data_IF_482959572400
#
_entry.id   IF_482959572400
#
_cell.length_a   1.000
_cell.length_b   1.000
_cell.length_c   1.000
_cell.angle_alpha   90.00
_cell.angle_beta   90.00
_cell.angle_gamma   90.00
#
_symmetry.space_group_name_H-M   'P 1'
#
loop_
_entity.id
_entity.type
_entity.pdbx_description
1 polymer ?
#
# COMPACT_ATOMS: atom_id res chain seq x y z
N UNK A 1 18.94 6.91 48.57
CA UNK A 1 19.25 8.10 47.29
C UNK A 1 18.16 7.15 45.95
N UNK A 2 17.24 7.69 45.63
CA UNK A 2 17.26 7.64 44.46
C UNK A 2 16.90 9.27 43.20
N UNK A 3 17.18 8.53 42.14
CA UNK A 3 16.36 9.06 41.10
C UNK A 3 16.58 7.81 39.43
N UNK A 4 15.65 8.02 38.70
CA UNK A 4 15.08 8.93 38.03
C UNK A 4 13.87 8.31 37.23
N UNK A 5 12.42 8.79 37.46
CA UNK A 5 11.29 8.53 36.89
C UNK A 5 11.25 9.52 35.12
N UNK A 6 11.55 9.23 34.44
CA UNK A 6 10.80 9.84 33.28
C UNK A 6 9.53 9.90 32.83
N UNK A 7 9.55 10.91 32.49
CA UNK A 7 7.73 11.63 32.18
C UNK A 7 7.48 10.69 31.22
N UNK A 8 6.15 10.13 31.16
CA UNK A 8 5.51 10.19 30.02
C UNK A 8 4.48 11.07 29.56
N UNK A 9 4.79 11.70 28.49
CA UNK A 9 4.04 13.02 27.83
C UNK A 9 2.40 12.10 27.65
N UNK A 10 1.53 12.37 28.07
CA UNK A 10 0.10 12.20 28.12
C UNK A 10 -0.12 13.04 26.48
N UNK A 11 -0.26 12.40 26.06
CA UNK A 11 -0.98 12.94 24.65
C UNK A 11 -2.81 12.62 24.88
N UNK A 12 -3.01 14.44 24.99
CA UNK A 12 -4.39 14.70 25.61
C UNK A 12 -5.51 14.24 23.87
N UNK A 13 -6.50 13.19 24.10
CA UNK A 13 -7.51 12.72 23.81
C UNK A 13 -8.49 14.18 23.91
N UNK A 14 -8.91 14.98 22.99
CA UNK A 14 -9.75 15.75 22.72
C UNK A 14 -11.39 14.90 22.36
N UNK A 15 -11.77 15.14 23.12
CA UNK A 15 -13.38 14.57 23.13
C UNK A 15 -14.07 16.17 22.42
N UNK A 16 -15.35 15.88 21.50
CA UNK A 16 -16.00 16.90 20.94
C UNK A 16 -17.00 16.75 21.60
N UNK A 17 -17.55 18.16 21.69
CA UNK A 17 -19.06 18.74 21.62
C UNK A 17 -19.25 19.89 20.91
N UNK A 18 -20.69 20.25 20.30
CA UNK A 18 -20.85 21.19 19.14
C UNK A 18 -21.25 22.68 19.61
N UNK A 19 -21.16 23.79 19.03
CA UNK A 19 -22.13 24.75 19.11
C UNK A 19 -20.87 26.15 19.09
N UNK A 20 -20.56 26.11 18.17
CA UNK A 20 -20.17 27.57 17.97
C UNK A 20 -19.66 28.35 16.42
N UNK A 21 -20.77 29.29 16.56
CA UNK A 21 -20.16 30.11 15.08
C UNK A 21 -19.35 30.92 15.03
N UNK A 22 -18.13 30.73 14.28
CA UNK A 22 -17.13 30.97 14.47
C UNK A 22 -17.26 32.24 13.21
N UNK A 23 -17.70 33.58 13.82
CA UNK A 23 -17.00 34.43 13.18
C UNK A 23 -15.60 35.17 13.61
N UNK A 24 -14.42 34.75 12.88
CA UNK A 24 -13.29 34.62 13.51
C UNK A 24 -12.54 36.10 12.86
N UNK A 25 -13.07 37.16 13.29
CA UNK A 25 -12.46 38.28 13.29
C UNK A 25 -10.77 38.03 14.04
N UNK A 26 -10.12 37.83 12.65
CA UNK A 26 -8.43 38.34 13.53
C UNK A 26 -8.23 39.46 13.90
N UNK A 27 -8.09 39.65 15.47
CA UNK A 27 -7.60 41.00 16.10
C UNK A 27 -6.40 40.45 15.86
N UNK A 28 -5.64 41.52 15.93
CA UNK A 28 -3.69 41.66 16.19
C UNK A 28 -3.50 41.75 17.71
N UNK A 29 -2.62 40.92 18.14
CA UNK A 29 -1.81 40.47 19.23
C UNK A 29 -1.07 41.87 19.03
N UNK A 30 -0.64 42.63 20.20
CA UNK A 30 -0.12 43.74 20.22
C UNK A 30 1.63 43.80 20.15
N UNK A 31 1.92 42.52 19.56
CA UNK A 31 3.73 42.61 19.25
C UNK A 31 3.59 43.29 17.55
N UNK A 32 3.51 44.43 17.76
CA UNK A 32 3.73 45.00 16.26
C UNK A 32 4.64 45.38 15.11
N UNK A 33 5.14 44.71 14.47
CA UNK A 33 5.58 45.46 13.48
C UNK A 33 6.07 44.12 12.30
N UNK A 34 6.70 43.29 12.86
CA UNK A 34 7.69 42.18 11.89
C UNK A 34 6.39 41.07 11.72
N UNK A 35 5.59 40.14 12.28
CA UNK A 35 4.25 39.78 12.01
C UNK A 35 3.48 39.96 11.39
N UNK A 36 2.67 41.54 11.49
CA UNK A 36 1.88 41.88 10.91
C UNK A 36 2.21 42.04 8.92
N UNK A 37 3.73 42.57 8.87
CA UNK A 37 4.36 42.46 7.68
C UNK A 37 3.98 41.29 7.15
N UNK A 38 4.40 39.92 8.05
CA UNK A 38 4.48 39.01 7.40
C UNK A 38 3.18 37.97 6.98
N UNK A 39 2.02 38.57 8.01
CA UNK A 39 0.85 38.02 7.47
C UNK A 39 -0.01 38.53 6.45
N UNK A 40 0.36 40.43 5.95
CA UNK A 40 -0.10 40.78 5.00
C UNK A 40 0.76 40.78 3.76
N UNK A 41 2.14 40.15 3.98
CA UNK A 41 2.95 39.79 2.61
C UNK A 41 2.18 38.09 2.61
N UNK A 42 1.34 37.27 2.79
CA UNK A 42 1.18 35.78 2.94
C UNK A 42 0.03 36.01 2.26
N UNK A 43 -0.31 35.92 0.99
CA UNK A 43 -1.33 35.64 -0.18
C UNK A 43 -2.64 34.84 0.34
N UNK A 44 -1.79 33.81 0.97
CA UNK A 44 -3.07 32.98 1.67
C UNK A 44 -3.74 33.04 2.70
N UNK A 45 -3.59 34.14 3.57
CA UNK A 45 -4.10 34.47 4.53
C UNK A 45 -5.23 35.70 4.18
N UNK A 46 -4.98 36.58 2.89
CA UNK A 46 -5.85 37.23 2.64
C UNK A 46 -7.03 36.97 1.21
N UNK A 47 -6.69 36.24 0.59
CA UNK A 47 -7.87 35.44 -0.12
C UNK A 47 -9.37 35.33 0.51
N UNK A 48 -10.40 35.69 -0.36
CA UNK A 48 -11.06 34.89 0.44
C UNK A 48 -11.67 33.52 0.52
N UNK A 49 -12.40 33.44 2.09
CA UNK A 49 -12.16 31.71 2.07
C UNK A 49 -12.75 30.87 0.51
N UNK A 50 -13.52 31.63 0.05
CA UNK A 50 -14.60 30.63 -1.15
C UNK A 50 -13.16 30.37 -2.00
N UNK A 51 -12.82 31.33 -2.42
CA UNK A 51 -11.61 30.44 -3.26
C UNK A 51 -10.38 29.93 -2.51
N UNK A 52 -10.61 29.84 -1.34
CA UNK A 52 -9.24 28.87 -0.39
C UNK A 52 -10.01 27.82 -0.49
N UNK A 53 -11.12 27.63 -0.40
CA UNK A 53 -12.09 26.80 -0.42
C UNK A 53 -12.01 25.65 -1.91
N UNK A 54 -11.93 26.60 -3.20
CA UNK A 54 -11.90 25.79 -4.62
C UNK A 54 -10.38 25.71 -4.89
N UNK A 55 -9.69 26.06 -4.07
CA UNK A 55 -7.92 26.02 -4.48
C UNK A 55 -7.94 24.96 -3.63
N UNK A 56 -8.12 24.43 -2.48
CA UNK A 56 -7.77 23.16 -1.42
C UNK A 56 -8.77 22.21 -2.61
N UNK A 57 -9.78 22.62 -2.58
CA UNK A 57 -10.70 20.91 -3.66
C UNK A 57 -9.58 20.42 -4.29
N UNK A 58 -8.85 21.37 -4.88
CA UNK A 58 -7.92 21.11 -6.50
C UNK A 58 -6.55 19.87 -5.39
N UNK A 59 -6.00 20.17 -4.53
CA UNK A 59 -4.92 20.00 -4.04
C UNK A 59 -5.35 18.14 -3.36
N UNK A 60 -3.82 17.51 -3.70
CA UNK A 60 -4.47 15.94 -3.02
C UNK A 60 -4.32 15.99 -1.61
N UNK A 61 -4.84 15.23 -1.35
CA UNK A 61 -5.11 15.14 0.03
C UNK A 61 -4.27 15.23 1.41
N UNK A 62 -2.86 14.51 0.62
CA UNK A 62 -1.05 14.27 1.25
C UNK A 62 -0.77 16.46 1.28
N UNK A 63 -1.26 16.43 0.25
CA UNK A 63 -0.89 18.65 0.94
C UNK A 63 -1.88 19.24 1.15
N UNK A 64 -3.21 18.63 1.63
CA UNK A 64 -4.10 19.21 2.76
C UNK A 64 -3.56 18.60 4.11
N UNK A 65 -3.25 17.50 4.12
CA UNK A 65 -2.63 16.84 5.45
C UNK A 65 -1.10 17.80 5.88
N UNK A 66 -0.71 18.47 4.54
CA UNK A 66 0.60 19.01 4.89
C UNK A 66 0.30 20.71 5.70
N UNK A 67 -0.83 21.12 5.05
CA UNK A 67 -1.44 22.22 5.62
C UNK A 67 -1.83 22.37 6.70
N UNK A 68 -2.76 21.27 7.24
CA UNK A 68 -3.03 21.45 8.87
C UNK A 68 -1.84 21.07 9.66
N UNK A 69 -0.68 20.69 9.49
CA UNK A 69 0.00 20.98 10.28
C UNK A 69 1.33 22.12 10.33
N UNK A 70 1.39 22.69 9.16
CA UNK A 70 2.40 24.03 8.72
C UNK A 70 1.89 24.78 9.20
N UNK A 71 0.37 25.16 9.46
CA UNK A 71 -0.10 26.63 9.55
C UNK A 71 -1.68 26.64 10.54
N UNK A 72 -1.33 27.21 11.60
CA UNK A 72 -2.20 27.64 11.94
C UNK A 72 -4.16 27.93 11.75
N UNK A 73 -3.57 28.81 10.47
CA UNK A 73 -5.19 29.01 10.23
C UNK A 73 -5.33 28.51 9.47
N UNK A 74 -4.82 27.54 8.53
CA UNK A 74 -5.05 26.19 7.74
C UNK A 74 -5.60 25.11 8.06
N UNK A 75 -5.13 24.95 9.91
CA UNK A 75 -5.32 23.99 10.94
C UNK A 75 -6.85 24.42 11.17
N UNK A 76 -7.12 25.55 11.64
CA UNK A 76 -8.08 26.11 12.28
C UNK A 76 -9.60 25.50 11.20
N UNK A 77 -9.26 25.86 9.90
CA UNK A 77 -10.14 26.19 8.51
C UNK A 77 -10.82 24.43 8.48
N UNK A 78 -9.54 23.57 8.14
CA UNK A 78 -9.00 22.52 7.75
C UNK A 78 -9.68 21.13 8.67
N UNK A 79 -10.09 21.57 10.14
CA UNK A 79 -10.42 20.86 10.91
C UNK A 79 -12.12 21.50 11.35
N UNK A 80 -12.69 22.64 10.96
CA UNK A 80 -13.93 22.76 11.27
C UNK A 80 -15.08 21.82 10.04
N UNK A 81 -16.01 20.88 10.66
CA UNK A 81 -16.42 19.93 9.72
C UNK A 81 -17.33 20.79 8.79
N UNK A 82 -17.97 22.33 8.76
CA UNK A 82 -18.95 22.62 8.32
C UNK A 82 -18.31 22.87 7.50
N UNK A 83 -17.22 23.49 7.19
CA UNK A 83 -16.25 24.07 5.88
C UNK A 83 -15.34 22.94 5.38
N UNK A 84 -14.94 22.28 5.98
CA UNK A 84 -13.66 21.36 5.44
C UNK A 84 -14.27 20.18 5.07
N UNK A 85 -15.64 20.05 4.95
CA UNK A 85 -15.95 18.61 4.38
C UNK A 85 -16.28 19.06 3.24
N UNK A 86 -16.60 19.41 2.52
CA UNK A 86 -16.55 19.50 0.73
C UNK A 86 -15.36 19.65 0.41
N UNK A 87 -14.66 20.28 0.71
CA UNK A 87 -12.82 20.63 0.33
C UNK A 87 -12.48 19.15 0.55
N UNK A 88 -12.59 18.22 1.24
CA UNK A 88 -11.77 17.32 1.37
C UNK A 88 -12.78 15.98 0.98
N UNK A 89 -13.86 16.15 1.24
CA UNK A 89 -14.61 15.24 -0.33
C UNK A 89 -14.41 15.03 -1.42
N UNK A 90 -14.25 16.47 -1.81
CA UNK A 90 -13.88 16.58 -3.73
C UNK A 90 -12.20 16.28 -3.49
N UNK A 91 -11.31 16.61 -2.81
CA UNK A 91 -9.70 16.31 -2.95
C UNK A 91 -9.58 14.43 -2.90
N UNK A 92 -10.56 14.11 -2.20
CA UNK A 92 -10.38 12.81 -1.90
C UNK A 92 -11.15 12.31 -3.04
N UNK A 93 -12.42 12.41 -3.58
CA UNK A 93 -12.77 11.74 -4.98
C UNK A 93 -11.75 11.80 -6.09
N UNK A 94 -11.22 12.91 -6.11
CA UNK A 94 -10.11 13.35 -7.13
C UNK A 94 -9.18 12.30 -7.20
N UNK A 95 -7.96 12.32 -5.84
CA UNK A 95 -7.25 11.23 -5.55
C UNK A 95 -7.82 9.30 -5.67
N UNK A 96 -8.77 9.52 -5.58
CA UNK A 96 -9.28 8.08 -5.13
C UNK A 96 -10.14 7.72 -5.66
N UNK A 97 -10.91 8.28 -6.26
CA UNK A 97 -12.23 7.90 -7.05
C UNK A 97 -13.72 7.39 -5.66
N UNK A 98 -12.95 7.08 -5.15
CA UNK A 98 -14.06 6.58 -3.59
C UNK A 98 -15.31 7.40 -3.56
N UNK A 99 -16.33 6.53 -3.07
CA UNK A 99 -17.82 7.36 -2.74
C UNK A 99 -17.54 8.08 -1.41
N UNK A 100 -17.77 9.27 -1.24
CA UNK A 100 -17.95 10.23 0.20
C UNK A 100 -18.03 9.28 1.26
N UNK A 101 -16.80 9.67 2.00
CA UNK A 101 -16.61 9.25 3.54
C UNK A 101 -17.85 9.51 4.48
N UNK A 102 -18.57 8.31 5.34
CA UNK A 102 -19.42 8.48 6.25
C UNK A 102 -18.47 8.79 7.92
N UNK A 103 -19.70 10.03 8.02
CA UNK A 103 -19.19 11.13 9.20
C UNK A 103 -18.82 10.31 10.51
N UNK A 104 -18.56 9.00 10.57
CA UNK A 104 -18.07 8.14 11.41
C UNK A 104 -16.19 7.43 11.35
N UNK A 105 -16.21 8.17 9.97
CA UNK A 105 -15.05 7.93 9.05
C UNK A 105 -14.42 9.48 8.71
N UNK A 106 -14.17 10.14 9.39
CA UNK A 106 -13.71 10.96 9.05
C UNK A 106 -12.53 11.71 7.96
N UNK A 107 -12.57 12.54 7.01
CA UNK A 107 -11.89 12.36 5.81
C UNK A 107 -10.49 12.94 6.27
N UNK A 108 -10.10 13.55 7.49
CA UNK A 108 -8.55 13.76 7.28
C UNK A 108 -7.51 12.33 7.86
N UNK A 109 -8.19 11.67 8.75
CA UNK A 109 -8.44 10.14 8.93
C UNK A 109 -7.91 9.44 8.02
N UNK A 110 -9.48 9.23 7.05
CA UNK A 110 -8.70 8.24 5.77
C UNK A 110 -7.63 8.89 4.89
N UNK A 111 -7.15 10.63 5.21
CA UNK A 111 -5.82 10.95 3.96
C UNK A 111 -5.23 10.20 4.52
N UNK A 112 -4.89 10.26 6.02
CA UNK A 112 -3.81 9.60 6.61
C UNK A 112 -3.59 8.11 6.29
N UNK A 113 -4.42 7.20 6.20
CA UNK A 113 -4.54 5.87 6.31
C UNK A 113 -4.28 5.85 4.63
N UNK A 114 -4.73 6.61 3.45
CA UNK A 114 -4.53 5.99 2.31
C UNK A 114 -2.90 6.61 2.22
N UNK A 115 -2.42 7.38 2.12
CA UNK A 115 -1.21 8.88 1.67
C UNK A 115 -0.46 8.58 2.36
N UNK A 116 -0.47 8.69 3.73
CA UNK A 116 0.37 8.99 4.49
C UNK A 116 1.02 8.02 5.02
N UNK A 117 1.89 6.97 4.02
CA UNK A 117 2.58 5.73 4.54
C UNK A 117 4.14 5.58 5.02
N UNK A 118 4.37 6.62 5.64
CA UNK A 118 5.55 6.26 5.77
C UNK A 118 5.53 6.02 7.79
N UNK A 119 4.78 6.36 8.25
CA UNK A 119 4.76 6.50 9.75
C UNK A 119 3.42 5.86 10.57
N UNK A 120 3.40 5.03 11.59
CA UNK A 120 2.58 4.72 12.35
C UNK A 120 1.53 5.67 13.06
N UNK A 121 0.05 5.05 13.29
CA UNK A 121 -0.48 5.97 13.34
C UNK A 121 -0.49 6.24 15.09
N UNK A 122 -0.10 5.22 15.90
CA UNK A 122 -0.48 4.72 17.70
C UNK A 122 1.10 5.17 17.58
N UNK A 123 2.06 4.82 16.96
CA UNK A 123 3.64 5.73 17.59
C UNK A 123 4.66 6.91 16.73
N UNK A 124 4.34 6.95 15.91
CA UNK A 124 4.36 7.89 15.05
C UNK A 124 6.10 7.42 14.26
N UNK A 125 6.70 6.22 15.05
CA UNK A 125 7.50 5.74 14.23
C UNK A 125 7.60 5.73 12.56
N UNK A 126 8.42 5.69 12.15
CA UNK A 126 8.63 5.23 10.75
C UNK A 126 7.76 3.33 10.33
N UNK A 127 7.46 3.26 9.40
CA UNK A 127 6.92 1.91 9.16
C UNK A 127 7.32 1.36 7.94
N UNK A 128 7.90 0.04 7.74
CA UNK A 128 8.00 -0.28 5.99
C UNK A 128 6.40 -0.08 5.56
N UNK A 129 6.85 0.21 4.06
CA UNK A 129 5.86 -0.13 3.26
C UNK A 129 4.92 -1.52 3.66
N UNK A 130 5.36 -2.19 3.65
CA UNK A 130 4.06 -3.81 3.99
C UNK A 130 3.75 -3.85 5.25
N UNK A 131 3.10 -2.11 5.51
CA UNK A 131 2.48 -2.39 6.91
C UNK A 131 1.16 -2.61 7.02
N UNK A 132 -0.02 -3.40 7.41
CA UNK A 132 -0.67 -3.01 7.25
C UNK A 132 -2.18 -2.50 7.85
N UNK A 133 -2.73 -1.76 6.53
CA UNK A 133 -3.83 -0.91 6.72
C UNK A 133 -5.22 -1.51 7.35
N UNK A 134 -6.03 -1.31 8.10
CA UNK A 134 -7.10 -1.47 8.74
C UNK A 134 -8.07 -0.47 8.81
N UNK A 135 -8.85 -0.82 7.82
CA UNK A 135 -10.01 0.16 7.66
C UNK A 135 -11.63 -0.05 8.60
N UNK A 136 -11.68 -0.89 8.87
CA UNK A 136 -12.33 -1.27 10.16
C UNK A 136 -12.04 -0.43 12.05
N UNK A 137 -10.90 -0.69 11.97
CA UNK A 137 -9.76 0.02 12.72
C UNK A 137 -9.84 1.23 12.61
N UNK A 138 -9.58 1.90 11.33
CA UNK A 138 -9.68 3.51 10.86
C UNK A 138 -7.86 3.76 11.39
N UNK A 139 -6.78 2.47 11.03
CA UNK A 139 -5.56 2.75 11.18
C UNK A 139 -4.68 2.41 10.32
N UNK A 140 -3.53 2.67 10.49
CA UNK A 140 -2.06 2.41 9.61
C UNK A 140 -1.16 2.29 10.96
N UNK A 141 -0.39 1.15 11.07
CA UNK A 141 -0.09 0.63 12.62
C UNK A 141 1.19 -0.14 12.69
N UNK A 142 2.23 -0.23 12.67
CA UNK A 142 3.43 -1.41 12.72
C UNK A 142 2.68 -2.63 13.08
N UNK A 143 3.56 -3.95 13.61
CA UNK A 143 3.36 -5.23 13.80
C UNK A 143 3.21 -4.68 15.65
N UNK A 144 4.07 -4.32 15.59
CA UNK A 144 3.93 -4.03 17.46
C UNK A 144 2.92 -3.35 18.19
N UNK A 145 2.14 -2.18 17.40
CA UNK A 145 1.47 -1.10 18.25
C UNK A 145 0.17 -2.13 17.75
N UNK A 146 -0.11 -3.04 16.86
CA UNK A 146 -1.31 -3.97 16.51
C UNK A 146 -1.21 -4.59 17.60
N UNK A 147 0.00 -5.46 18.20
CA UNK A 147 -0.87 -6.65 19.17
C UNK A 147 -0.26 -5.49 20.79
N UNK A 148 -0.14 -4.62 20.77
CA UNK A 148 0.02 -3.75 21.90
C UNK A 148 -1.61 -3.10 22.06
N UNK A 149 -2.21 -2.78 21.20
CA UNK A 149 -3.28 -2.01 21.31
C UNK A 149 -4.13 -2.37 20.67
N UNK A 150 -4.24 -3.70 20.26
CA UNK A 150 -5.85 -4.13 19.81
C UNK A 150 -5.91 -5.55 20.81
N UNK A 151 -6.85 -6.16 20.69
CA UNK A 151 -7.56 -6.87 21.60
C UNK A 151 -8.27 -7.91 20.17
N UNK A 152 -8.04 -9.47 20.77
CA UNK A 152 -9.20 -10.28 19.84
C UNK A 152 -10.34 -10.74 21.03
N UNK A 153 -11.41 -10.66 20.57
CA UNK A 153 -13.04 -11.38 20.34
C UNK A 153 -12.63 -12.69 21.40
N UNK A 154 -11.94 -13.91 21.50
CA UNK A 154 -11.61 -14.83 21.66
C UNK A 154 -11.07 -15.04 22.92
N UNK A 155 -9.96 -14.19 23.51
CA UNK A 155 -9.37 -13.81 24.64
C UNK A 155 -10.78 -12.98 26.25
N UNK A 156 -11.78 -12.77 25.51
CA UNK A 156 -12.29 -11.88 26.28
C UNK A 156 -13.73 -12.23 26.40
N UNK A 157 -14.37 -13.53 26.10
CA UNK A 157 -16.08 -14.20 26.41
C UNK A 157 -16.56 -12.87 25.31
N UNK A 158 -16.71 -11.93 24.06
CA UNK A 158 -17.57 -10.78 23.32
C UNK A 158 -17.81 -10.48 24.68
N UNK A 159 -17.08 -9.51 25.02
CA UNK A 159 -17.29 -9.22 26.57
C UNK A 159 -18.51 -8.38 26.24
N UNK A 160 -19.60 -7.67 26.77
CA UNK A 160 -20.53 -6.84 26.73
C UNK A 160 -20.88 -5.57 27.51
N UNK A 161 -21.13 -4.50 27.09
CA UNK A 161 -21.10 -3.13 28.00
C UNK A 161 -22.97 -2.97 28.06
N UNK A 162 -23.13 -3.32 29.37
CA UNK A 162 -24.21 -3.16 29.83
C UNK A 162 -25.48 -4.18 29.08
N UNK A 163 -24.97 -5.08 28.51
CA UNK A 163 -25.63 -6.47 27.77
C UNK A 163 -25.17 -6.31 26.42
N UNK A 164 -25.01 -5.76 25.49
CA UNK A 164 -24.32 -5.62 24.23
C UNK A 164 -23.69 -5.74 23.75
N UNK A 165 -23.62 -6.53 22.69
CA UNK A 165 -22.01 -6.85 21.96
C UNK A 165 -20.95 -6.09 21.81
N UNK A 166 -19.62 -5.57 21.97
CA UNK A 166 -18.55 -4.49 21.47
C UNK A 166 -18.90 -4.10 20.00
N UNK A 167 -18.75 -5.32 19.28
CA UNK A 167 -18.56 -5.26 17.88
C UNK A 167 -19.82 -4.07 17.35
N UNK A 168 -21.25 -4.33 18.33
CA UNK A 168 -22.10 -3.23 17.65
C UNK A 168 -21.69 -1.70 17.71
N UNK A 169 -20.89 -1.52 19.17
CA UNK A 169 -20.79 -0.50 19.99
C UNK A 169 -19.63 0.40 19.54
N UNK A 170 -18.26 -0.29 19.18
CA UNK A 170 -16.80 0.03 18.89
C UNK A 170 -16.53 -0.56 17.43
N UNK A 171 -15.71 0.49 16.41
CA UNK A 171 -14.81 -0.12 15.83
C UNK A 171 -14.39 -1.43 15.67
N UNK A 172 -14.10 -2.36 15.21
CA UNK A 172 -14.35 -3.83 15.25
C UNK A 172 -13.49 -4.31 13.44
N UNK A 173 -13.06 -5.18 13.34
CA UNK A 173 -12.67 -6.28 12.36
C UNK A 173 -13.69 -7.09 12.89
N UNK A 174 -14.14 -7.41 11.70
CA UNK A 174 -15.33 -8.96 11.55
C UNK A 174 -14.73 -10.11 11.54
N UNK A 175 -15.14 -10.89 12.68
CA UNK A 175 -14.32 -12.14 12.48
C UNK A 175 -14.43 -12.84 11.37
N UNK A 176 -13.44 -13.62 10.51
CA UNK A 176 -13.78 -14.61 9.93
C UNK A 176 -12.77 -15.51 9.99
N UNK A 177 -14.04 -16.50 9.62
CA UNK A 177 -13.64 -18.35 9.91
C UNK A 177 -13.00 -18.24 11.03
N UNK A 178 -11.90 -18.67 11.70
CA UNK A 178 -11.02 -18.67 12.50
C UNK A 178 -10.53 -17.66 12.99
N UNK A 179 -10.13 -16.27 12.51
CA UNK A 179 -9.26 -15.20 13.27
C UNK A 179 -10.72 -15.09 14.09
N UNK A 180 -10.24 -14.32 15.36
CA UNK A 180 -10.95 -13.28 16.35
C UNK A 180 -11.27 -12.37 15.28
N UNK A 181 -12.29 -11.37 15.61
CA UNK A 181 -12.39 -9.74 15.18
C UNK A 181 -11.57 -9.25 16.48
N UNK A 182 -11.23 -8.26 15.66
CA UNK A 182 -10.43 -7.78 16.73
C UNK A 182 -10.89 -5.71 17.35
N UNK A 183 -10.43 -5.25 18.22
CA UNK A 183 -10.43 -3.62 18.41
C UNK A 183 -9.71 -2.89 19.04
N UNK A 184 -9.58 -1.48 18.74
CA UNK A 184 -8.54 -1.16 19.93
C UNK A 184 -9.44 -1.16 21.40
N UNK A 185 -8.40 -1.09 22.07
CA UNK A 185 -8.38 -1.30 23.67
C UNK A 185 -8.88 0.59 24.16
N UNK A 186 -8.12 1.56 23.28
CA UNK A 186 -8.39 2.72 23.42
C UNK A 186 -10.64 3.26 23.10
N UNK A 187 -10.60 2.55 21.90
CA UNK A 187 -12.47 2.75 21.63
C UNK A 187 -12.83 1.71 22.58
N UNK A 188 -12.95 0.99 23.12
CA UNK A 188 -13.70 0.29 24.53
C UNK A 188 -13.59 1.35 25.38
N UNK A 189 -12.30 1.98 26.33
CA UNK A 189 -12.28 2.52 27.15
C UNK A 189 -13.18 4.01 26.81
N UNK A 190 -12.86 4.52 25.38
CA UNK A 190 -14.08 5.63 25.05
C UNK A 190 -14.93 5.13 25.29
N UNK A 191 -15.77 4.97 24.60
CA UNK A 191 -17.46 4.03 24.73
C UNK A 191 -17.88 3.81 25.99
N UNK A 192 -17.17 2.62 27.02
CA UNK A 192 -17.32 2.89 28.65
C UNK A 192 -17.31 4.22 29.12
N UNK A 193 -16.61 4.95 28.88
CA UNK A 193 -16.81 6.32 29.51
C UNK A 193 -17.89 7.50 28.94
N UNK A 194 -17.91 6.93 28.29
CA UNK A 194 -19.44 7.76 27.19
C UNK A 194 -20.40 7.70 27.86
N UNK A 195 -21.13 6.05 28.04
CA UNK A 195 -21.96 5.22 28.75
C UNK A 195 -21.92 5.78 30.19
N UNK A 196 -20.96 5.69 30.62
CA UNK A 196 -20.84 5.74 31.87
C UNK A 196 -21.20 7.46 32.96
N UNK A 197 -20.32 8.44 31.74
CA UNK A 197 -19.89 9.62 32.32
C UNK A 197 -21.93 10.22 31.72
N UNK A 198 -22.63 9.80 30.43
CA UNK A 198 -23.61 10.02 30.56
C UNK A 198 -24.92 9.97 31.21
N UNK A 199 -25.02 8.45 32.12
CA UNK A 199 -25.72 8.22 32.88
C UNK A 199 -26.92 7.43 32.30
N UNK A 200 -26.58 6.93 30.84
CA UNK A 200 -27.00 6.42 30.07
C UNK A 200 -27.81 4.86 30.60
N UNK A 201 -29.72 5.18 31.00
CA UNK A 201 -30.15 3.68 31.28
C UNK A 201 -31.36 4.28 30.87
N UNK A 202 -31.88 2.70 30.94
CA UNK A 202 -33.22 2.38 29.76
C UNK A 202 -32.72 2.86 28.55
N UNK A 203 -34.34 3.80 28.44
CA UNK A 203 -34.70 4.20 26.73
C UNK A 203 -33.24 5.17 26.40
N UNK A 204 -32.75 5.84 26.64
CA UNK A 204 -31.75 6.90 26.75
C UNK A 204 -30.40 5.96 26.15
N UNK A 205 -29.88 4.58 26.89
CA UNK A 205 -29.10 3.31 26.38
C UNK A 205 -29.41 2.96 25.32
N UNK A 206 -30.85 2.46 25.07
CA UNK A 206 -31.21 1.57 23.84
C UNK A 206 -31.17 2.63 22.06
N UNK A 207 -31.14 4.16 22.67
CA UNK A 207 -31.28 5.13 21.84
C UNK A 207 -29.56 5.27 21.00
N UNK A 208 -28.74 5.00 22.47
CA UNK A 208 -27.26 5.25 21.72
C UNK A 208 -26.92 3.99 21.18
N UNK A 209 -27.29 2.85 21.76
CA UNK A 209 -27.05 1.31 21.05
C UNK A 209 -27.48 1.60 19.44
N UNK A 210 -28.81 2.00 19.56
CA UNK A 210 -28.79 1.59 18.07
C UNK A 210 -28.46 3.02 17.64
N UNK A 211 -28.43 4.07 17.41
CA UNK A 211 -27.62 5.15 17.01
C UNK A 211 -26.34 4.72 16.76
N UNK A 212 -25.29 3.93 17.53
CA UNK A 212 -23.82 3.17 17.43
C UNK A 212 -23.74 2.19 16.43
N UNK A 213 -24.86 1.16 16.43
CA UNK A 213 -25.50 0.46 15.79
C UNK A 213 -25.02 0.74 14.20
N UNK A 214 -25.97 1.22 13.97
CA UNK A 214 -26.28 2.26 12.53
C UNK A 214 -24.88 2.63 11.77
N UNK A 215 -24.29 3.66 12.97
CA UNK A 215 -23.08 4.21 12.83
C UNK A 215 -21.56 3.05 12.15
N UNK A 216 -21.95 1.78 12.83
CA UNK A 216 -20.90 0.81 12.75
C UNK A 216 -21.22 -0.04 11.25
N UNK A 217 -22.35 -0.23 11.05
CA UNK A 217 -23.07 -0.42 9.61
C UNK A 217 -22.29 -0.10 8.78
N UNK A 218 -22.61 1.84 8.48
CA UNK A 218 -21.68 2.68 7.82
C UNK A 218 -20.35 2.04 7.81
N UNK A 219 -19.50 2.34 8.58
CA UNK A 219 -18.02 2.35 8.65
C UNK A 219 -18.16 0.92 8.09
N UNK A 220 -18.50 -0.16 8.61
CA UNK A 220 -18.41 -1.90 7.87
C UNK A 220 -18.69 -1.53 6.54
N UNK A 221 -19.05 -1.09 5.95
CA UNK A 221 -20.03 -0.90 4.43
C UNK A 221 -18.99 -0.13 3.80
N UNK A 222 -18.67 1.05 3.90
CA UNK A 222 -17.05 2.07 3.86
C UNK A 222 -15.90 1.39 3.82
N UNK A 223 -15.96 0.66 4.94
CA UNK A 223 -14.35 -0.14 5.10
C UNK A 223 -14.52 -0.81 3.40
N UNK A 224 -15.47 -1.94 3.14
CA UNK A 224 -15.26 -2.89 2.19
C UNK A 224 -14.96 -2.40 0.89
N UNK A 225 -15.20 -0.82 1.02
CA UNK A 225 -15.06 -0.41 -0.25
C UNK A 225 -13.79 0.12 -0.47
N UNK A 226 -13.59 0.43 0.61
CA UNK A 226 -11.78 1.16 0.85
C UNK A 226 -10.63 -0.17 0.23
N UNK A 227 -11.63 -1.44 1.08
CA UNK A 227 -10.64 -2.75 0.56
C UNK A 227 -10.81 -2.95 -0.84
N UNK A 228 -11.72 -3.04 -1.67
CA UNK A 228 -11.97 -3.35 -2.95
C UNK A 228 -11.02 -2.54 -3.84
N UNK A 229 -11.40 -1.04 -3.50
CA UNK A 229 -10.42 -0.05 -3.91
C UNK A 229 -8.99 -0.18 -3.80
N UNK A 230 -8.49 -0.78 -2.45
CA UNK A 230 -6.82 -0.56 -2.19
C UNK A 230 -6.26 -1.86 -3.27
N UNK A 231 -7.58 -2.92 -3.33
CA UNK A 231 -6.95 -4.60 -4.00
C UNK A 231 -7.17 -3.89 -5.81
N UNK A 232 -7.87 -3.23 -6.05
CA UNK A 232 -7.77 -2.81 -7.45
C UNK A 232 -7.00 -2.01 -7.86
N UNK A 233 -6.20 -0.85 -6.85
CA UNK A 233 -5.16 -0.23 -7.30
C UNK A 233 -3.98 -0.59 -6.88
N UNK A 234 -3.52 -1.82 -6.55
CA UNK A 234 -2.46 -3.16 -6.64
C UNK A 234 -2.29 -3.42 -7.29
N UNK A 235 -3.58 -4.18 -7.97
CA UNK A 235 -3.55 -4.84 -9.63
C UNK A 235 -3.26 -3.91 -10.72
N UNK A 236 -3.75 -2.83 -10.61
CA UNK A 236 -3.28 -1.82 -11.45
C UNK A 236 -2.27 -0.95 -11.35
N UNK A 237 -1.66 -1.54 -10.47
CA UNK A 237 0.06 -0.90 -10.26
C UNK A 237 0.75 -2.17 -10.41
N UNK A 238 0.31 -3.00 -10.51
CA UNK A 238 0.79 -4.34 -10.73
C UNK A 238 0.83 -4.26 -12.02
N UNK A 239 -0.21 -4.15 -13.16
CA UNK A 239 -0.49 -3.77 -14.26
C UNK A 239 0.32 -3.42 -14.80
N UNK A 240 0.85 -1.86 -14.34
CA UNK A 240 1.38 -0.81 -14.92
C UNK A 240 3.02 -1.12 -14.77
N UNK A 241 3.49 -2.05 -13.77
CA UNK A 241 4.71 -2.63 -13.51
C UNK A 241 5.17 -3.57 -14.66
N UNK A 242 4.26 -4.47 -14.46
CA UNK A 242 4.42 -5.18 -15.87
C UNK A 242 4.55 -4.75 -17.28
N UNK A 243 4.10 -3.88 -17.54
CA UNK A 243 3.62 -3.26 -18.46
C UNK A 243 5.55 -2.57 -19.07
N UNK A 244 5.40 -1.86 -17.74
CA UNK A 244 6.96 -0.95 -18.38
C UNK A 244 8.18 -2.05 -18.10
N UNK A 245 8.02 -2.95 -17.38
CA UNK A 245 8.96 -4.18 -17.62
C UNK A 245 8.84 -4.77 -18.94
N UNK A 246 7.75 -4.91 -19.76
CA UNK A 246 7.87 -5.71 -21.05
C UNK A 246 8.55 -4.61 -21.85
N UNK A 247 7.79 -3.21 -21.87
CA UNK A 247 8.36 -2.27 -22.67
C UNK A 247 9.88 -2.28 -22.87
N UNK A 248 10.46 -2.19 -21.28
CA UNK A 248 11.95 -2.40 -20.90
C UNK A 248 12.70 -3.39 -21.35
N UNK A 249 12.05 -4.72 -21.57
CA UNK A 249 13.06 -5.73 -22.51
C UNK A 249 12.79 -5.65 -23.92
N UNK A 250 11.48 -4.93 -24.20
CA UNK A 250 11.62 -4.86 -25.66
C UNK A 250 12.71 -3.85 -25.94
N UNK A 251 12.38 -2.92 -25.68
CA UNK A 251 13.74 -1.79 -25.32
C UNK A 251 15.45 -2.51 -25.79
N UNK A 252 15.82 -3.44 -24.51
CA UNK A 252 16.67 -4.00 -24.47
C UNK A 252 17.17 -4.59 -25.46
N UNK A 253 16.04 -5.77 -26.13
CA UNK A 253 16.13 -6.82 -27.13
C UNK A 253 16.80 -6.03 -28.36
N UNK A 254 15.79 -4.87 -28.81
CA UNK A 254 16.04 -3.98 -29.89
C UNK A 254 17.61 -3.49 -29.96
N UNK A 255 17.85 -3.33 -29.06
CA UNK A 255 19.18 -2.89 -28.66
C UNK A 255 20.32 -3.57 -28.65
N UNK A 256 20.42 -4.60 -28.07
CA UNK A 256 21.41 -6.36 -28.35
C UNK A 256 21.29 -6.28 -29.78
N UNK A 257 19.98 -6.84 -30.55
CA UNK A 257 19.85 -7.39 -31.58
C UNK A 257 21.14 -5.81 -32.68
N UNK A 258 20.95 -4.36 -32.34
CA UNK A 258 21.66 -3.76 -32.93
C UNK A 258 23.16 -3.56 -32.95
N UNK A 259 23.43 -4.23 -31.97
CA UNK A 259 24.83 -4.56 -30.98
C UNK A 259 25.23 -6.17 -31.82
N UNK A 260 24.35 -6.54 -32.38
CA UNK A 260 25.00 -7.89 -33.32
C UNK A 260 24.65 -9.55 -32.60
N UNK A 261 23.60 -9.09 -31.35
CA UNK A 261 23.42 -10.82 -30.61
C UNK A 261 22.34 -11.36 -31.19
N UNK A 262 21.33 -11.10 -32.60
CA UNK A 262 20.81 -11.47 -32.92
C UNK A 262 20.51 -13.15 -33.26
N UNK A 263 21.92 -13.44 -33.38
CA UNK A 263 22.51 -15.10 -33.33
C UNK A 263 21.55 -15.97 -31.96
N UNK A 264 22.17 -15.46 -30.71
CA UNK A 264 22.00 -15.48 -29.43
C UNK A 264 20.16 -15.20 -28.65
N UNK A 265 20.11 -13.94 -29.36
CA UNK A 265 18.44 -14.21 -29.35
C UNK A 265 17.65 -14.58 -29.97
N UNK A 266 17.55 -15.49 -31.56
CA UNK A 266 17.02 -16.33 -31.80
C UNK A 266 17.02 -17.63 -31.29
N UNK A 267 17.62 -18.14 -30.17
CA UNK A 267 17.32 -19.13 -29.18
C UNK A 267 16.92 -18.67 -27.79
N UNK A 268 17.30 -17.52 -27.35
CA UNK A 268 16.58 -16.90 -26.08
C UNK A 268 15.02 -16.51 -26.41
N UNK A 269 14.18 -16.88 -27.05
CA UNK A 269 13.00 -16.40 -27.28
C UNK A 269 11.60 -16.03 -26.10
N UNK A 270 11.51 -14.99 -25.98
CA UNK A 270 10.45 -14.48 -24.98
C UNK A 270 8.94 -15.73 -24.88
N UNK A 271 8.00 -15.29 -23.96
CA UNK A 271 8.49 -15.45 -22.41
C UNK A 271 9.27 -16.25 -22.04
N UNK A 272 10.15 -15.63 -20.48
CA UNK A 272 10.68 -16.52 -19.62
C UNK A 272 12.21 -17.08 -19.86
N UNK A 273 12.69 -16.85 -21.08
CA UNK A 273 14.22 -16.59 -21.41
C UNK A 273 15.11 -16.25 -19.88
N UNK A 274 16.48 -16.97 -20.44
CA UNK A 274 17.21 -16.55 -19.16
C UNK A 274 17.89 -15.04 -19.55
N UNK A 275 17.81 -14.27 -20.49
CA UNK A 275 17.59 -12.89 -20.36
C UNK A 275 16.09 -11.71 -20.15
N UNK A 276 14.83 -12.59 -19.81
CA UNK A 276 13.80 -12.00 -18.98
C UNK A 276 13.88 -12.30 -17.45
N UNK A 277 14.79 -13.27 -17.05
CA UNK A 277 14.99 -13.49 -15.71
C UNK A 277 15.61 -12.43 -15.36
N UNK A 278 16.85 -11.74 -15.97
CA UNK A 278 17.35 -11.18 -15.64
C UNK A 278 17.31 -9.34 -14.53
N UNK A 279 17.36 -9.63 -13.32
CA UNK A 279 17.22 -8.25 -12.47
C UNK A 279 17.53 -6.89 -13.28
N UNK A 280 18.52 -7.01 -13.99
CA UNK A 280 18.66 -5.18 -14.54
C UNK A 280 17.52 -5.23 -16.06
N UNK A 281 16.55 -6.33 -16.41
CA UNK A 281 15.66 -6.68 -17.16
C UNK A 281 14.52 -6.19 -16.72
N UNK A 282 14.18 -7.21 -15.63
CA UNK A 282 12.90 -7.68 -15.07
C UNK A 282 12.35 -6.49 -13.92
N UNK A 283 13.01 -5.34 -14.28
CA UNK A 283 12.59 -3.80 -13.45
C UNK A 283 11.62 -3.61 -13.92
N UNK A 284 10.78 -2.45 -13.00
CA UNK A 284 9.52 -1.84 -13.47
C UNK A 284 10.54 -0.30 -13.49
N UNK A 285 11.52 -0.26 -14.79
CA UNK A 285 11.92 1.23 -14.88
C UNK A 285 12.09 1.11 -15.96
N UNK A 286 11.70 2.83 -16.70
CA UNK A 286 12.64 3.29 -18.02
C UNK A 286 14.01 3.03 -18.47
N UNK A 287 14.38 2.74 -19.38
CA UNK A 287 15.78 3.10 -19.67
C UNK A 287 16.35 3.93 -20.81
N UNK A 288 16.36 4.76 -19.79
CA UNK A 288 17.35 6.30 -20.35
C UNK A 288 18.62 5.30 -20.71
N UNK A 289 19.20 6.83 -21.43
CA UNK A 289 20.83 6.77 -21.98
C UNK A 289 21.54 6.48 -21.18
N UNK A 290 21.13 7.34 -20.00
CA UNK A 290 22.35 6.78 -18.72
C UNK A 290 22.05 5.16 -17.77
N UNK A 291 20.84 4.95 -17.92
CA UNK A 291 20.41 3.98 -17.89
C UNK A 291 21.38 2.80 -18.77
N UNK A 292 21.10 2.74 -19.67
CA UNK A 292 21.42 1.90 -21.20
C UNK A 292 23.09 1.73 -21.36
N UNK A 293 23.93 3.09 -20.90
CA UNK A 293 25.38 2.94 -20.51
C UNK A 293 25.51 2.31 -19.35
N UNK A 294 25.08 2.22 -18.27
CA UNK A 294 25.26 1.51 -17.10
C UNK A 294 24.92 -0.06 -17.03
N UNK A 295 23.74 -0.48 -18.29
CA UNK A 295 23.83 -1.63 -17.97
C UNK A 295 23.98 -2.52 -19.72
N UNK A 296 24.28 -2.05 -20.74
CA UNK A 296 25.16 -2.32 -21.71
C UNK A 296 25.89 -3.65 -21.48
N UNK A 297 27.49 -3.02 -20.59
CA UNK A 297 28.14 -3.90 -21.02
C UNK A 297 27.95 -5.26 -19.67
N UNK A 298 27.17 -5.11 -19.28
CA UNK A 298 26.65 -6.62 -17.89
C UNK A 298 25.41 -7.23 -18.76
N UNK A 299 25.13 -6.72 -19.87
CA UNK A 299 24.03 -7.67 -20.82
C UNK A 299 25.12 -7.91 -21.83
N UNK A 300 26.36 -7.51 -22.26
CA UNK A 300 27.19 -8.03 -23.49
C UNK A 300 27.87 -9.18 -22.50
N UNK A 301 28.09 -9.02 -21.63
CA UNK A 301 29.11 -9.98 -20.68
C UNK A 301 27.99 -11.38 -20.75
N UNK A 302 26.76 -11.18 -20.32
CA UNK A 302 25.63 -11.84 -20.27
C UNK A 302 25.40 -13.03 -21.64
N UNK A 303 25.52 -12.31 -22.55
CA UNK A 303 25.38 -12.57 -24.34
C UNK A 303 26.62 -13.25 -25.01
N UNK A 304 27.79 -12.85 -24.53
CA UNK A 304 28.79 -13.77 -24.62
C UNK A 304 29.33 -15.12 -23.75
N UNK A 305 28.47 -15.00 -22.87
CA UNK A 305 28.76 -16.32 -22.03
C UNK A 305 27.71 -16.91 -22.74
N UNK A 306 26.38 -16.90 -22.72
CA UNK A 306 25.03 -17.82 -23.38
C UNK A 306 26.05 -18.17 -24.53
N UNK A 307 26.22 -17.42 -25.60
CA UNK A 307 26.62 -17.63 -26.66
C UNK A 307 28.15 -18.92 -26.76
N UNK A 308 28.73 -18.65 -25.44
CA UNK A 308 29.55 -19.93 -25.21
C UNK A 308 28.95 -20.76 -24.49
N UNK A 309 27.90 -20.97 -23.80
CA UNK A 309 27.80 -22.33 -23.44
C UNK A 309 26.70 -23.03 -24.63
N UNK A 310 25.79 -22.18 -25.47
CA UNK A 310 25.01 -22.92 -26.24
C UNK A 310 25.89 -23.77 -27.75
N UNK A 311 27.17 -23.11 -27.92
CA UNK A 311 28.17 -23.62 -28.37
C UNK A 311 28.65 -24.92 -28.09
N UNK A 312 28.80 -25.29 -26.50
CA UNK A 312 29.55 -26.22 -25.65
C UNK A 312 28.15 -27.60 -26.28
N UNK A 313 27.22 -26.87 -25.88
CA UNK A 313 25.94 -27.65 -26.28
C UNK A 313 25.51 -28.52 -26.80
N UNK A 314 25.77 -27.17 -28.31
CA UNK A 314 25.88 -28.00 -30.06
C UNK A 314 26.71 -28.68 -30.07
N UNK A 315 28.05 -28.92 -29.76
CA UNK A 315 29.18 -29.38 -29.60
C UNK A 315 28.92 -30.74 -28.92
N UNK A 316 28.29 -31.18 -27.76
CA UNK A 316 28.26 -32.11 -26.93
C UNK A 316 27.14 -33.08 -28.14
N UNK A 317 25.69 -32.53 -28.30
CA UNK A 317 24.87 -32.84 -28.90
C UNK A 317 25.04 -33.63 -30.31
N UNK A 318 26.02 -33.39 -31.07
CA UNK A 318 26.57 -33.79 -32.28
C UNK A 318 27.76 -34.82 -31.96
N UNK A 319 28.59 -34.46 -30.65
CA UNK A 319 29.05 -36.04 -30.15
C UNK A 319 28.09 -37.66 -29.75
N UNK A 320 27.58 -36.75 -29.04
CA UNK A 320 26.26 -37.49 -28.88
C UNK A 320 25.15 -38.62 -29.67
N UNK A 321 25.38 -37.57 -31.13
CA UNK A 321 24.55 -38.33 -32.29
C UNK A 321 26.00 -39.10 -32.43
N UNK A 322 26.95 -38.74 -32.88
CA UNK A 322 27.69 -39.79 -33.51
C UNK A 322 28.19 -40.63 -32.97
N UNK A 323 28.07 -40.57 -31.28
CA UNK A 323 28.22 -41.99 -30.67
C UNK A 323 26.97 -42.54 -30.89
N UNK A 324 25.90 -42.51 -30.88
CA UNK A 324 24.78 -43.25 -31.43
C UNK A 324 24.50 -43.99 -32.72
N UNK A 325 24.97 -42.92 -33.39
CA UNK A 325 25.39 -43.62 -35.25
C UNK A 325 26.04 -44.92 -34.99
N UNK A 326 27.43 -44.68 -34.18
CA UNK A 326 28.41 -45.76 -34.04
C UNK A 326 27.78 -46.85 -33.49
N UNK A 327 27.03 -46.56 -32.54
CA UNK A 327 26.47 -47.76 -31.81
C UNK A 327 25.50 -48.74 -32.47
N UNK A 328 24.47 -47.80 -33.19
CA UNK A 328 23.70 -48.49 -34.44
C UNK A 328 24.22 -49.25 -34.91
N UNK A 329 25.11 -48.51 -36.24
CA UNK A 329 26.34 -49.40 -36.88
C UNK A 329 27.00 -50.76 -36.15
N UNK A 330 27.39 -50.61 -35.47
CA UNK A 330 28.01 -51.96 -34.49
C UNK A 330 27.18 -52.68 -33.99
N UNK A 331 25.87 -52.47 -33.67
CA UNK A 331 24.89 -53.29 -33.44
C UNK A 331 24.36 -54.11 -35.28
N UNK A 332 24.43 -53.40 -36.33
CA UNK A 332 24.19 -54.04 -37.43
C UNK A 332 24.96 -54.72 -38.04
N UNK A 333 26.38 -54.82 -37.78
CA UNK A 333 27.50 -55.23 -38.16
C UNK A 333 27.41 -56.78 -37.25
N UNK A 334 27.16 -56.54 -36.14
CA UNK A 334 27.14 -57.50 -35.35
C UNK A 334 25.77 -58.83 -36.07
N UNK A 335 24.67 -58.41 -35.94
CA UNK A 335 23.71 -59.09 -36.07
C UNK A 335 23.69 -59.88 -37.83
N UNK A 336 24.72 -58.80 -38.76
CA UNK A 336 24.98 -59.59 -39.87
C UNK A 336 25.91 -60.41 -39.83
N UNK A 337 27.23 -60.41 -38.80
CA UNK A 337 27.93 -61.46 -38.77
C UNK A 337 27.70 -63.10 -37.68
N UNK A 338 26.18 -62.66 -36.94
CA UNK A 338 25.62 -63.52 -36.42
C UNK A 338 24.83 -64.50 -37.37
N UNK A 339 24.01 -63.67 -38.69
CA UNK A 339 23.84 -64.24 -39.74
C UNK A 339 24.22 -65.47 -40.33
N UNK A 340 25.45 -64.73 -41.32
CA UNK A 340 26.63 -65.08 -41.31
C UNK A 340 27.00 -66.83 -41.13
N UNK A 341 27.17 -66.81 -39.64
CA UNK A 341 27.55 -67.51 -39.02
C UNK A 341 26.70 -68.91 -39.05
N UNK A 342 25.31 -68.50 -38.57
CA UNK A 342 24.15 -69.39 -38.99
C UNK A 342 23.72 -70.04 -40.06
N UNK A 343 24.14 -69.59 -41.66
CA UNK A 343 24.18 -69.74 -43.10
C UNK A 343 25.24 -70.85 -43.10
N UNK A 344 26.78 -70.85 -42.26
CA UNK A 344 27.61 -71.79 -42.92
C UNK A 344 27.31 -72.92 -42.32
N UNK A 345 26.41 -73.14 -40.75
CA UNK A 345 26.30 -74.14 -40.31
C UNK A 345 25.05 -75.44 -40.82
N UNK A 346 24.77 -74.68 -41.57
CA UNK A 346 23.25 -75.46 -42.35
C UNK A 346 23.92 -75.80 -43.90
N UNK A 347 24.61 -75.81 -44.64
CA UNK A 347 25.34 -76.32 -45.69
C UNK A 347 26.12 -77.52 -45.41
#
# INVERSE_FOLDING_TARGET
MPPHLKKQHLGTVLIATPETKLVLRIQPSESGDSNEALVNACVFLNIPLELLSEISKSLHPLDLLSLLRTCKFFRNILRDKGFARPIWRVSMHLATKLPPAPDVFPYPRLAVILFETSQCMLCTVSIPASTITDFELRIRSCSRCRQTHTASFVESFAPKVEGYPFYDLIPSTVPSGRIPGSYLVADLKAVKATIADAGFAGTRLEEFVSKRKLEMAELRRFASVCRAWEATTEIERKAKDEITKADRNTYIRRKLLSLGWGDVLAVMKPPNSALDRLPLVNIAQPVTQSVWTEICPKLEEFMARERTEERKRHQEALRKQAAKRMAKGKKALQKLAQQNKKGKTSS
#
